data_IF_377043717503
#
_entry.id   IF_377043717503
#
_cell.length_a   1.000
_cell.length_b   1.000
_cell.length_c   1.000
_cell.angle_alpha   90.00
_cell.angle_beta   90.00
_cell.angle_gamma   90.00
#
_symmetry.space_group_name_H-M   'P 1'
#
loop_
_entity.id
_entity.type
_entity.pdbx_description
1 polymer ?
#
# COMPACT_ATOMS: atom_id res chain seq x y z
N UNK A 1 -12.53 4.42 -10.35
CA UNK A 1 -11.47 4.73 -9.35
C UNK A 1 -11.83 4.76 -7.77
N UNK A 2 -12.64 4.99 -7.34
CA UNK A 2 -12.96 5.07 -5.96
C UNK A 2 -13.17 3.67 -5.18
N UNK A 3 -13.49 2.32 -5.84
CA UNK A 3 -13.64 1.25 -5.48
C UNK A 3 -12.30 0.54 -5.61
N UNK A 4 -11.13 0.53 -6.05
CA UNK A 4 -10.15 0.42 -5.95
C UNK A 4 -9.34 1.35 -5.36
N UNK A 5 -9.41 2.91 -4.99
CA UNK A 5 -8.72 3.45 -3.54
C UNK A 5 -9.46 2.93 -2.46
N UNK A 6 -10.19 2.23 -2.25
CA UNK A 6 -10.85 1.30 -1.33
C UNK A 6 -10.11 0.70 -0.76
N UNK A 7 -10.03 -0.50 -2.07
CA UNK A 7 -9.28 -1.33 -1.45
C UNK A 7 -7.47 -1.36 -1.04
N UNK A 8 -6.77 -0.32 -2.28
CA UNK A 8 -6.20 -0.03 -1.12
C UNK A 8 -5.89 0.60 0.05
N UNK A 9 -6.79 1.46 0.57
CA UNK A 9 -7.31 1.67 1.86
C UNK A 9 -6.90 0.08 2.90
N UNK A 10 -8.14 -0.60 2.29
CA UNK A 10 -8.10 -1.69 3.02
C UNK A 10 -7.09 -2.60 3.11
N UNK A 11 -6.12 -2.45 2.44
CA UNK A 11 -4.49 -3.47 1.72
C UNK A 11 -3.73 -2.47 2.81
N UNK A 12 -3.86 -1.60 2.72
CA UNK A 12 -2.72 -0.64 3.55
C UNK A 12 -3.37 -0.82 5.77
N UNK A 13 -4.55 -1.02 5.75
CA UNK A 13 -4.93 -1.86 7.00
C UNK A 13 -4.41 -2.84 7.34
N UNK A 14 -4.99 -3.74 6.41
CA UNK A 14 -4.26 -5.50 6.60
C UNK A 14 -2.83 -5.65 7.08
N UNK A 15 -1.80 -4.50 6.50
CA UNK A 15 -0.65 -4.88 6.16
C UNK A 15 0.14 -4.27 7.59
N UNK A 16 -0.94 -3.71 8.57
CA UNK A 16 -0.28 -3.25 9.64
C UNK A 16 -0.39 -3.87 10.70
N UNK A 17 -1.16 -5.43 10.38
CA UNK A 17 -1.46 -6.38 10.86
C UNK A 17 -0.75 -8.23 11.57
N UNK A 18 0.37 -8.31 10.38
CA UNK A 18 1.60 -9.29 10.87
C UNK A 18 2.14 -8.76 12.40
N UNK A 19 2.94 -7.96 12.95
CA UNK A 19 3.27 -7.44 14.36
C UNK A 19 2.33 -7.67 15.80
N UNK A 20 1.35 -7.98 15.22
CA UNK A 20 0.21 -8.26 15.95
C UNK A 20 -0.42 -9.72 16.01
N UNK A 21 -0.57 -10.35 14.74
CA UNK A 21 -1.20 -11.63 14.42
C UNK A 21 -0.03 -12.53 14.86
N UNK A 22 1.52 -12.18 14.39
CA UNK A 22 2.06 -13.23 14.50
C UNK A 22 2.29 -14.19 16.02
N UNK A 23 1.78 -13.54 16.82
CA UNK A 23 2.10 -13.88 18.11
C UNK A 23 0.98 -15.00 18.39
N UNK A 24 -0.09 -14.16 17.86
CA UNK A 24 -1.73 -14.91 17.98
C UNK A 24 -1.51 -16.23 17.68
N UNK A 25 -1.31 -16.26 16.32
CA UNK A 25 -1.37 -17.20 15.11
C UNK A 25 -0.08 -18.43 15.06
N UNK A 26 1.17 -18.05 16.41
CA UNK A 26 1.94 -18.77 15.92
C UNK A 26 3.33 -18.62 14.79
N UNK A 27 2.95 -17.61 14.25
CA UNK A 27 3.91 -17.34 12.97
C UNK A 27 4.51 -16.03 13.43
N UNK A 28 5.38 -15.51 14.59
CA UNK A 28 6.20 -14.68 14.78
C UNK A 28 7.91 -15.01 14.10
N UNK A 29 8.36 -14.19 13.63
CA UNK A 29 9.70 -14.14 13.11
C UNK A 29 10.74 -14.59 14.65
N UNK A 30 11.59 -15.16 14.41
CA UNK A 30 12.39 -15.14 15.51
C UNK A 30 13.51 -14.52 15.04
N UNK A 31 14.22 -13.93 16.46
CA UNK A 31 15.04 -12.43 16.48
C UNK A 31 14.93 -11.15 15.61
N UNK A 32 13.67 -11.21 15.40
CA UNK A 32 13.38 -9.75 15.11
C UNK A 32 12.99 -9.08 15.99
N UNK A 33 12.95 -7.59 16.46
CA UNK A 33 12.49 -6.65 17.10
C UNK A 33 11.29 -6.08 16.83
N UNK A 34 10.51 -5.93 17.59
CA UNK A 34 8.67 -5.79 17.25
C UNK A 34 9.12 -4.00 16.92
N UNK A 35 9.86 -3.11 17.44
CA UNK A 35 9.97 -1.80 16.58
C UNK A 35 10.58 -2.28 15.64
N UNK A 36 11.24 -3.03 14.78
CA UNK A 36 11.29 -3.52 13.37
C UNK A 36 10.01 -3.38 12.53
N UNK A 37 9.17 -4.37 13.31
CA UNK A 37 8.45 -4.99 12.85
C UNK A 37 7.38 -3.45 12.71
N UNK A 38 7.23 -3.02 13.46
CA UNK A 38 6.38 -1.85 14.03
C UNK A 38 6.93 -1.16 12.73
N UNK A 39 7.92 -1.03 12.22
CA UNK A 39 8.38 0.48 11.50
C UNK A 39 7.99 -0.23 10.28
N UNK A 40 8.57 -1.49 9.73
CA UNK A 40 8.35 -2.16 8.53
C UNK A 40 6.61 -2.37 7.99
N UNK A 41 5.67 -2.76 9.13
CA UNK A 41 4.51 -2.90 8.59
C UNK A 41 3.41 -1.84 9.18
N UNK A 42 3.66 -1.36 10.43
CA UNK A 42 2.70 -0.14 10.65
C UNK A 42 2.67 1.22 10.28
N UNK A 43 3.87 2.20 10.20
CA UNK A 43 4.43 3.03 9.34
C UNK A 43 3.89 3.39 7.99
N UNK A 44 4.19 2.27 7.08
CA UNK A 44 3.70 2.52 5.48
C UNK A 44 2.13 1.94 5.56
N UNK A 45 1.62 1.15 6.10
CA UNK A 45 0.31 0.78 6.52
C UNK A 45 -0.29 1.75 6.77
N UNK A 46 -0.39 2.40 7.44
CA UNK A 46 -1.00 4.01 8.07
C UNK A 46 -0.88 4.50 6.95
N UNK A 47 0.61 4.85 6.87
CA UNK A 47 0.57 5.95 5.24
C UNK A 47 -0.51 5.26 3.98
N UNK A 48 -0.39 4.19 3.90
CA UNK A 48 -1.18 3.21 2.86
C UNK A 48 -2.76 3.90 2.81
N UNK A 49 -3.16 3.36 3.78
CA UNK A 49 -4.68 3.36 5.01
C UNK A 49 -5.14 5.19 5.04
N UNK A 50 -4.65 5.83 5.34
CA UNK A 50 -4.65 7.36 5.28
C UNK A 50 -4.78 8.00 3.96
N UNK A 51 -3.90 7.85 3.40
CA UNK A 51 -3.59 8.04 1.93
C UNK A 51 -4.86 7.89 1.33
N UNK A 52 -4.99 6.69 1.15
CA UNK A 52 -5.78 5.95 -0.27
C UNK A 52 -7.21 6.54 0.40
N UNK A 53 -7.40 6.07 2.00
CA UNK A 53 -8.76 6.48 2.47
C UNK A 53 -9.31 7.80 1.80
N UNK A 54 -8.47 8.83 2.85
CA UNK A 54 -8.31 10.24 2.51
C UNK A 54 -8.94 10.63 0.80
N UNK A 55 -7.81 10.02 -0.01
CA UNK A 55 -8.27 10.52 -1.57
C UNK A 55 -9.44 9.32 -1.96
N UNK A 56 -10.09 8.54 -1.62
CA UNK A 56 -11.09 8.05 -2.17
C UNK A 56 -12.53 8.21 -1.90
N UNK A 57 -12.29 9.40 -0.83
CA UNK A 57 -13.49 10.27 0.14
C UNK A 57 -13.20 11.37 -0.53
N UNK A 58 -12.16 12.25 -1.10
CA UNK A 58 -12.43 13.26 -1.61
C UNK A 58 -12.74 13.26 -2.81
N UNK A 59 -12.40 12.07 -3.99
CA UNK A 59 -13.17 11.93 -4.55
C UNK A 59 -14.37 11.70 -5.21
N UNK A 60 -14.56 11.02 -4.10
CA UNK A 60 -16.03 10.40 -3.93
C UNK A 60 -16.86 12.03 -3.78
N UNK A 61 -16.03 12.84 -3.21
CA UNK A 61 -17.31 13.87 -2.96
C UNK A 61 -17.08 14.86 -3.75
N UNK A 62 -16.35 14.23 -4.98
CA UNK A 62 -16.08 15.45 -6.07
C UNK A 62 -15.14 16.67 -5.67
N UNK A 63 -14.57 16.38 -4.72
CA UNK A 63 -13.46 17.44 -4.64
C UNK A 63 -12.12 17.30 -4.44
N UNK A 64 -11.62 16.48 -5.34
CA UNK A 64 -10.52 16.17 -6.05
C UNK A 64 -10.87 15.54 -7.41
N UNK A 65 -10.25 15.63 -8.57
CA UNK A 65 -10.77 15.49 -9.73
C UNK A 65 -9.21 13.72 -10.00
N UNK A 66 -9.92 12.92 -10.69
CA UNK A 66 -8.97 11.90 -10.62
C UNK A 66 -7.77 11.59 -11.31
N UNK A 67 -7.69 12.91 -11.84
CA UNK A 67 -6.50 13.39 -12.73
C UNK A 67 -5.52 14.37 -12.24
N UNK A 68 -5.30 14.63 -11.21
CA UNK A 68 -5.18 15.78 -10.85
C UNK A 68 -3.98 15.63 -9.89
N UNK A 69 -2.97 16.49 -9.82
CA UNK A 69 -1.93 16.60 -9.38
C UNK A 69 -1.90 16.05 -7.83
N UNK A 70 -2.92 16.00 -6.69
CA UNK A 70 -2.85 15.86 -5.77
C UNK A 70 -2.96 14.42 -5.06
N UNK A 71 -4.12 14.08 -6.38
CA UNK A 71 -4.01 12.44 -6.61
C UNK A 71 -3.09 11.49 -6.83
N UNK A 72 -2.17 12.41 -7.57
CA UNK A 72 -1.11 11.74 -8.50
C UNK A 72 -0.27 11.44 -7.43
N UNK A 73 0.08 12.42 -6.29
CA UNK A 73 0.92 12.24 -5.51
C UNK A 73 0.83 11.27 -4.18
N UNK A 74 -0.58 11.14 -3.92
CA UNK A 74 -0.79 10.31 -2.87
C UNK A 74 -0.84 9.02 -3.62
N UNK A 75 -1.43 8.76 -4.53
CA UNK A 75 -0.89 7.59 -4.94
C UNK A 75 0.83 6.70 -4.66
N UNK A 76 1.36 8.15 -5.62
CA UNK A 76 3.03 8.10 -5.32
C UNK A 76 3.18 7.31 -4.05
N UNK A 77 2.61 7.83 -3.42
CA UNK A 77 3.11 8.20 -1.69
C UNK A 77 2.40 6.50 -1.23
N UNK A 78 1.44 6.24 -1.67
CA UNK A 78 1.05 4.55 -1.87
C UNK A 78 2.41 3.64 -2.06
N UNK A 79 2.54 4.16 -2.97
CA UNK A 79 3.31 3.13 -4.20
C UNK A 79 4.41 3.02 -3.48
N UNK A 80 5.38 4.03 -2.93
CA UNK A 80 6.80 4.33 -2.25
C UNK A 80 6.38 3.24 -0.81
N UNK A 81 5.56 3.34 -0.10
CA UNK A 81 5.30 3.12 0.99
C UNK A 81 5.37 0.93 0.50
N UNK A 82 4.58 0.76 -0.15
CA UNK A 82 4.26 -0.75 -1.08
C UNK A 82 5.88 -1.08 -1.53
N UNK A 83 6.51 -0.35 -1.83
CA UNK A 83 7.80 -0.73 -2.33
C UNK A 83 8.89 -0.88 -1.11
N UNK A 84 8.39 0.14 -0.54
CA UNK A 84 9.29 0.32 0.97
C UNK A 84 8.97 -1.20 1.22
N UNK A 85 7.96 -1.48 1.91
CA UNK A 85 7.25 -2.88 2.56
C UNK A 85 8.08 -4.17 1.78
N UNK A 86 8.11 -4.08 0.10
CA UNK A 86 8.14 -4.81 -0.21
C UNK A 86 9.98 -5.53 -0.23
N UNK A 87 10.50 -4.62 -0.08
CA UNK A 87 12.13 -4.37 -0.23
C UNK A 87 12.80 -4.88 1.21
N UNK A 88 12.13 -4.56 2.35
CA UNK A 88 12.50 -4.83 3.75
C UNK A 88 12.54 -6.58 3.62
N UNK A 89 11.00 -6.86 2.99
CA UNK A 89 10.99 -7.78 3.19
C UNK A 89 11.83 -9.26 2.08
N UNK A 90 12.35 -8.94 1.05
CA UNK A 90 12.97 -9.70 0.49
C UNK A 90 14.08 -10.33 1.09
N UNK A 91 15.16 -10.15 2.09
CA UNK A 91 15.66 -11.26 2.85
C UNK A 91 14.66 -12.46 3.11
N UNK A 92 13.63 -12.16 4.01
CA UNK A 92 12.99 -12.76 4.48
C UNK A 92 12.61 -13.87 3.75
N UNK A 93 12.14 -13.45 2.10
CA UNK A 93 11.59 -14.42 0.88
C UNK A 93 12.40 -14.96 0.60
N UNK A 94 13.86 -14.40 0.82
CA UNK A 94 15.05 -16.00 0.44
C UNK A 94 15.58 -16.81 1.59
N UNK A 95 15.02 -16.33 2.81
CA UNK A 95 15.14 -17.55 4.07
C UNK A 95 14.30 -18.32 4.11
N UNK A 96 13.20 -17.99 3.66
CA UNK A 96 11.84 -19.09 3.61
C UNK A 96 11.70 -20.10 3.84
N UNK A 97 11.41 -21.19 4.55
CA UNK A 97 11.32 -22.57 4.53
C UNK A 97 12.51 -22.87 5.80
N UNK A 98 13.04 -21.78 6.57
CA UNK A 98 14.20 -21.97 7.54
C UNK A 98 13.49 -21.98 9.14
N UNK A 99 14.14 -22.96 10.42
CA UNK A 99 13.17 -22.13 11.41
C UNK A 99 12.75 -21.42 12.16
N UNK A 100 13.81 -20.45 11.58
CA UNK A 100 13.43 -18.94 12.65
C UNK A 100 12.98 -18.38 11.20
N UNK A 101 12.25 -18.76 9.91
CA UNK A 101 11.63 -18.46 8.79
C UNK A 101 10.46 -19.11 8.30
N UNK A 102 9.27 -20.02 8.98
CA UNK A 102 8.96 -20.38 8.50
C UNK A 102 7.70 -19.89 7.07
N UNK A 103 7.22 -20.68 6.14
CA UNK A 103 7.11 -20.22 4.50
C UNK A 103 5.36 -19.56 5.10
N UNK A 104 4.92 -20.14 6.67
CA UNK A 104 3.74 -19.30 6.99
C UNK A 104 3.44 -17.62 7.05
N UNK A 105 5.08 -17.73 8.41
CA UNK A 105 5.32 -16.28 8.40
C UNK A 105 5.71 -15.34 6.96
N UNK A 106 6.71 -15.69 6.29
CA UNK A 106 6.83 -15.47 5.28
C UNK A 106 5.93 -14.72 4.43
N UNK A 107 4.73 -15.57 4.04
CA UNK A 107 3.86 -15.43 3.43
C UNK A 107 2.60 -13.92 4.34
N UNK A 108 2.07 -14.54 5.55
CA UNK A 108 1.99 -13.77 6.14
C UNK A 108 2.49 -11.64 6.29
N UNK A 109 3.90 -11.61 6.19
CA UNK A 109 4.60 -10.98 6.36
C UNK A 109 5.04 -10.17 4.66
N UNK A 110 4.94 -11.35 3.93
CA UNK A 110 5.58 -10.58 2.40
C UNK A 110 4.15 -10.21 1.54
N UNK A 111 3.24 -11.08 1.97
CA UNK A 111 1.82 -11.03 0.72
C UNK A 111 1.31 -9.46 0.65
N UNK A 112 0.99 -8.91 1.69
CA UNK A 112 -0.05 -7.91 0.80
C UNK A 112 1.40 -6.33 0.18
N UNK A 113 2.60 -6.44 0.54
CA UNK A 113 3.03 -5.18 0.05
C UNK A 113 3.27 -5.16 -1.25
N UNK A 114 3.66 -6.18 -2.27
CA UNK A 114 3.11 -6.29 -3.77
C UNK A 114 2.71 -5.78 -4.55
N UNK A 115 0.76 -6.16 -3.17
CA UNK A 115 -0.34 -6.15 -4.22
C UNK A 115 -0.19 -4.50 -3.68
N UNK A 116 -0.16 -3.74 -3.02
CA UNK A 116 -0.10 -2.88 -2.32
C UNK A 116 0.78 -1.64 -3.73
N UNK A 117 2.13 -2.61 -3.71
CA UNK A 117 2.99 -1.53 -4.90
C UNK A 117 2.21 -1.50 -6.55
N UNK A 118 1.91 -2.70 -6.52
CA UNK A 118 1.23 -2.93 -8.04
C UNK A 118 -0.26 -2.08 -8.23
N UNK A 119 -0.91 -2.07 -7.46
CA UNK A 119 -2.54 -1.43 -7.24
C UNK A 119 -2.25 -0.16 -7.25
N UNK A 120 -1.22 0.74 -6.32
CA UNK A 120 -0.60 1.89 -6.45
C UNK A 120 0.24 2.32 -7.62
N UNK A 121 0.70 1.71 -8.56
CA UNK A 121 1.57 1.68 -9.65
C UNK A 121 0.36 1.79 -11.05
N UNK A 122 -0.37 0.66 -10.92
CA UNK A 122 -1.68 0.79 -12.14
C UNK A 122 -2.63 2.47 -11.78
N UNK A 123 -3.00 2.39 -10.56
CA UNK A 123 -4.16 3.48 -10.76
C UNK A 123 -3.30 4.57 -10.49
N UNK A 124 -2.04 5.20 -10.26
CA UNK A 124 -0.85 6.33 -10.32
C UNK A 124 -0.93 6.44 -12.01
N UNK A 125 -1.13 4.95 -12.86
CA UNK A 125 -0.43 5.83 -14.37
C UNK A 125 -1.84 5.92 -14.98
N UNK A 126 -3.17 5.41 -14.32
CA UNK A 126 -4.72 5.97 -14.85
C UNK A 126 -4.32 7.58 -14.46
N UNK A 127 -4.38 7.46 -13.15
CA UNK A 127 -4.46 9.28 -12.85
C UNK A 127 -3.47 9.92 -13.92
N UNK A 128 -2.53 9.83 -14.57
CA UNK A 128 -1.69 10.23 -15.21
C UNK A 128 -2.00 10.40 -16.85
N UNK A 129 -2.62 9.01 -17.37
CA UNK A 129 -2.74 8.80 -18.77
C UNK A 129 -4.24 9.51 -18.91
N UNK A 130 -5.21 9.94 -17.93
CA UNK A 130 -6.75 10.64 -17.77
C UNK A 130 -5.83 12.51 -18.80
N UNK A 131 -6.15 12.60 -19.62
CA UNK A 131 -5.77 13.90 -20.32
C UNK A 131 -6.63 14.91 -19.38
N UNK A 132 -6.52 16.21 -19.00
CA UNK A 132 -7.21 17.33 -18.53
C UNK A 132 -8.26 17.54 -19.36
N UNK A 133 -9.37 16.74 -19.51
CA UNK A 133 -10.76 17.16 -20.42
C UNK A 133 -10.77 18.43 -20.82
N UNK A 134 -9.85 19.22 -22.10
CA UNK A 134 -9.73 20.53 -22.17
C UNK A 134 -10.93 20.89 -21.97
N UNK A 135 -10.66 22.38 -21.31
CA UNK A 135 -11.79 23.38 -21.65
C UNK A 135 -11.74 23.44 -23.28
N UNK A 136 -13.28 23.49 -23.14
CA UNK A 136 -13.59 23.51 -24.58
C UNK A 136 -12.90 24.91 -25.42
N UNK A 137 -12.32 25.02 -25.84
CA UNK A 137 -11.69 26.01 -26.17
C UNK A 137 -12.55 26.86 -27.08
N UNK A 138 -13.35 27.56 -26.56
CA UNK A 138 -14.77 28.45 -26.71
C UNK A 138 -14.15 28.88 -28.07
N UNK A 139 -15.15 28.48 -29.15
CA UNK A 139 -14.25 29.04 -30.70
C UNK A 139 -14.51 30.98 -30.22
N UNK A 140 -13.84 31.52 -30.42
CA UNK A 140 -13.77 33.11 -30.52
C UNK A 140 -12.99 33.77 -31.69
#
# INVERSE_FOLDING_TARGET
>A
MVPALGLLAILGGLSMTPPYLGGAVGLELEGISSTVEIVDHVVPGLLVFATAGVSSLLVRAGRVRQNSLVLAIALALCLLAGVWETTSHIPLALEGGRPESPWGAVILHSLLSPLIAGVSLWLLLRALAMEPSGEQRTAR
#
